data_IF_043259644145
#
_entry.id   IF_043259644145
#
_cell.length_a   1.000
_cell.length_b   1.000
_cell.length_c   1.000
_cell.angle_alpha   90.00
_cell.angle_beta   90.00
_cell.angle_gamma   90.00
#
_symmetry.space_group_name_H-M   'P 1'
#
loop_
_entity.id
_entity.type
_entity.pdbx_description
1 polymer ?
#
# COMPACT_ATOMS: atom_id res chain seq x y z
N UNK A 1 44.95 15.98 49.17
CA UNK A 1 44.41 14.85 48.07
C UNK A 1 43.26 15.95 47.31
N UNK A 2 43.25 16.55 46.12
CA UNK A 2 42.03 16.78 45.74
C UNK A 2 41.95 16.69 44.21
N UNK A 3 40.74 15.50 44.39
CA UNK A 3 40.51 14.89 42.93
C UNK A 3 39.43 15.51 42.42
N UNK A 4 40.54 16.17 41.34
CA UNK A 4 39.93 16.50 40.31
C UNK A 4 39.13 15.31 39.39
N UNK A 5 37.41 15.60 39.68
CA UNK A 5 36.86 14.82 38.61
C UNK A 5 36.49 15.70 37.54
N UNK A 6 36.99 15.05 36.28
CA UNK A 6 37.06 15.50 34.49
C UNK A 6 35.64 14.80 34.26
N UNK A 7 34.49 15.93 33.95
CA UNK A 7 33.74 15.13 33.70
C UNK A 7 33.93 14.98 31.92
N UNK A 8 33.93 14.34 30.81
CA UNK A 8 33.92 13.99 29.87
C UNK A 8 32.12 14.23 29.44
N UNK A 9 31.79 15.25 29.08
CA UNK A 9 30.85 15.44 28.45
C UNK A 9 30.60 14.64 27.07
N UNK A 10 30.41 13.32 26.20
CA UNK A 10 30.94 13.32 25.11
C UNK A 10 29.38 13.53 24.71
N UNK A 11 28.85 14.31 24.12
CA UNK A 11 27.95 14.56 22.73
C UNK A 11 28.01 13.47 21.67
N UNK A 12 27.03 12.64 22.13
CA UNK A 12 26.76 11.44 20.88
C UNK A 12 25.77 11.77 20.54
N UNK A 13 26.26 12.95 19.11
CA UNK A 13 24.98 12.88 18.10
C UNK A 13 24.76 12.15 17.24
N UNK A 14 23.32 11.89 17.38
CA UNK A 14 22.62 10.57 16.89
C UNK A 14 22.21 11.11 15.39
N UNK A 15 23.54 10.87 14.55
CA UNK A 15 22.68 11.01 13.24
C UNK A 15 21.87 10.21 12.56
N UNK A 16 20.79 10.89 12.43
CA UNK A 16 19.73 10.21 12.06
C UNK A 16 20.30 10.41 10.40
N UNK A 17 20.26 9.18 10.10
CA UNK A 17 20.31 9.06 8.21
C UNK A 17 19.10 9.40 7.41
N UNK A 18 18.65 10.32 7.25
CA UNK A 18 17.27 10.89 6.28
C UNK A 18 18.21 10.72 4.82
N UNK A 19 17.96 9.56 4.19
CA UNK A 19 18.66 9.40 2.48
C UNK A 19 18.32 10.36 2.27
N UNK A 20 18.68 11.51 1.19
CA UNK A 20 18.86 12.61 0.19
C UNK A 20 18.06 12.05 -0.74
N UNK A 21 16.63 12.48 -1.52
CA UNK A 21 16.36 11.96 -2.45
C UNK A 21 17.59 11.77 -3.80
N UNK A 22 19.01 12.53 -3.81
CA UNK A 22 19.58 12.53 -4.49
C UNK A 22 20.56 11.21 -4.41
N UNK A 23 20.92 10.55 -3.60
CA UNK A 23 21.01 9.33 -3.01
C UNK A 23 19.79 8.11 -3.51
N UNK A 24 18.46 8.18 -3.20
CA UNK A 24 17.30 7.42 -3.52
C UNK A 24 17.30 7.27 -5.00
N UNK A 25 17.31 8.50 -5.38
CA UNK A 25 17.18 7.98 -7.21
C UNK A 25 18.11 7.59 -7.66
N UNK A 26 19.34 7.79 -6.84
CA UNK A 26 20.45 7.55 -7.79
C UNK A 26 21.07 5.87 -6.98
N UNK A 27 20.51 5.61 -6.34
CA UNK A 27 20.58 3.90 -6.10
C UNK A 27 20.46 3.07 -7.55
N UNK A 28 21.25 1.65 -7.31
CA UNK A 28 20.89 0.75 -8.36
C UNK A 28 20.09 0.13 -8.58
N UNK A 29 19.07 0.29 -7.42
CA UNK A 29 18.09 -0.56 -7.84
C UNK A 29 16.72 0.72 -8.56
N UNK A 30 17.05 1.87 -8.28
CA UNK A 30 16.18 3.16 -9.00
C UNK A 30 16.41 3.08 -10.34
N UNK A 31 17.60 3.10 -10.70
CA UNK A 31 18.21 2.66 -12.26
C UNK A 31 17.67 1.55 -13.02
N UNK A 32 17.50 0.84 -12.46
CA UNK A 32 16.73 -0.34 -12.94
C UNK A 32 16.26 -0.32 -14.01
N UNK A 33 14.92 0.60 -13.58
CA UNK A 33 13.57 0.58 -14.63
C UNK A 33 12.95 2.57 -14.41
N UNK A 34 12.12 3.21 -15.37
CA UNK A 34 11.36 3.75 -15.20
C UNK A 34 10.10 3.95 -13.62
N UNK A 35 9.49 2.49 -13.55
CA UNK A 35 9.19 2.05 -12.23
C UNK A 35 9.99 2.02 -10.69
N UNK A 36 10.92 1.85 -10.93
CA UNK A 36 12.12 1.87 -9.83
C UNK A 36 12.50 3.06 -9.34
N UNK A 37 12.40 3.43 -10.91
CA UNK A 37 12.95 5.21 -10.22
C UNK A 37 12.16 6.23 -9.80
N UNK A 38 10.45 5.71 -9.85
CA UNK A 38 9.66 6.96 -9.42
C UNK A 38 8.78 5.92 -8.22
N UNK A 39 9.34 4.65 -7.98
CA UNK A 39 9.40 3.93 -6.29
C UNK A 39 10.44 4.36 -5.55
N UNK A 40 11.48 5.19 -6.01
CA UNK A 40 12.42 5.42 -4.76
C UNK A 40 12.93 6.31 -4.13
N UNK A 41 11.77 7.64 -4.38
CA UNK A 41 11.39 8.71 -3.98
C UNK A 41 10.33 9.67 -5.04
N UNK A 42 9.46 9.78 -4.30
CA UNK A 42 8.49 11.36 -5.20
C UNK A 42 9.30 12.27 -6.17
N UNK A 43 10.34 12.57 -5.30
CA UNK A 43 11.34 13.99 -6.38
C UNK A 43 11.88 13.18 -7.27
N UNK A 44 12.28 11.83 -7.72
CA UNK A 44 12.30 11.62 -8.90
C UNK A 44 11.48 11.59 -10.05
N UNK A 45 12.93 11.60 -10.89
CA UNK A 45 12.24 11.84 -12.48
C UNK A 45 13.12 10.89 -13.72
N UNK A 46 12.45 9.88 -14.13
CA UNK A 46 13.27 9.38 -15.40
C UNK A 46 13.12 9.90 -16.60
N UNK A 47 14.39 10.20 -17.24
CA UNK A 47 14.22 10.27 -18.68
C UNK A 47 14.01 9.83 -19.66
N UNK A 48 12.50 9.63 -20.21
CA UNK A 48 12.62 8.70 -21.79
C UNK A 48 12.71 8.66 -22.90
N UNK A 49 14.01 10.06 -22.89
CA UNK A 49 15.11 10.12 -24.22
C UNK A 49 15.48 9.59 -24.86
N UNK A 50 15.40 8.49 -25.86
CA UNK A 50 16.01 7.47 -26.04
C UNK A 50 18.08 7.95 -26.92
N UNK A 51 17.49 9.23 -27.12
CA UNK A 51 19.08 9.87 -27.22
C UNK A 51 19.95 10.70 -26.00
N UNK A 52 19.33 10.70 -25.14
CA UNK A 52 20.03 11.14 -23.99
C UNK A 52 21.81 10.28 -23.57
N UNK A 53 22.61 11.01 -23.82
CA UNK A 53 23.58 11.11 -23.42
C UNK A 53 23.77 10.73 -21.25
N UNK A 54 22.84 10.55 -20.90
CA UNK A 54 22.83 10.54 -19.25
C UNK A 54 23.09 8.45 -19.10
N UNK A 55 24.18 8.68 -18.24
CA UNK A 55 24.84 7.73 -17.49
C UNK A 55 23.73 7.08 -16.69
N UNK A 56 22.75 7.75 -15.99
CA UNK A 56 21.69 7.42 -14.71
C UNK A 56 20.55 8.80 -15.42
N UNK A 57 19.42 7.60 -15.72
CA UNK A 57 18.39 8.25 -16.05
C UNK A 57 16.95 8.41 -15.47
N UNK A 58 17.83 7.99 -13.62
CA UNK A 58 16.78 8.23 -12.69
C UNK A 58 17.80 9.39 -12.21
N UNK A 59 17.18 10.49 -11.90
CA UNK A 59 17.87 11.56 -11.10
C UNK A 59 16.45 12.52 -10.66
N UNK A 60 16.72 13.42 -9.37
CA UNK A 60 15.83 14.15 -8.80
C UNK A 60 15.21 15.81 -10.06
N UNK A 61 13.47 15.72 -9.80
CA UNK A 61 13.63 16.55 -10.67
C UNK A 61 14.25 17.92 -11.15
N UNK A 62 14.60 18.59 -10.11
CA UNK A 62 15.49 19.74 -10.13
C UNK A 62 16.85 19.48 -10.90
N UNK A 63 17.33 18.23 -11.28
CA UNK A 63 18.46 18.14 -12.04
C UNK A 63 18.73 17.82 -13.59
N UNK A 64 17.22 17.39 -13.82
CA UNK A 64 16.79 17.65 -15.68
C UNK A 64 17.37 18.98 -16.19
N UNK A 65 18.09 19.44 -17.38
CA UNK A 65 18.02 20.63 -17.60
C UNK A 65 17.60 20.02 -19.13
N UNK A 66 17.35 21.05 -20.20
CA UNK A 66 17.10 21.02 -21.69
C UNK A 66 18.41 20.52 -22.51
N UNK A 67 19.66 20.21 -21.90
CA UNK A 67 20.73 19.64 -22.20
C UNK A 67 20.71 18.30 -21.98
N UNK A 68 20.26 18.20 -20.95
CA UNK A 68 20.31 16.44 -20.16
C UNK A 68 18.80 15.83 -20.83
N UNK A 69 18.11 16.43 -20.59
CA UNK A 69 16.80 16.11 -20.93
C UNK A 69 15.91 16.74 -21.37
N UNK A 70 15.15 16.80 -22.15
CA UNK A 70 14.21 17.90 -22.76
C UNK A 70 12.91 17.71 -21.81
N UNK A 71 12.30 18.42 -21.07
CA UNK A 71 11.47 18.80 -20.18
C UNK A 71 10.17 17.54 -20.56
N UNK A 72 9.67 18.01 -22.00
CA UNK A 72 8.89 16.69 -22.17
C UNK A 72 8.97 15.58 -22.02
N UNK A 73 10.39 14.85 -21.99
CA UNK A 73 10.88 13.94 -22.19
C UNK A 73 11.23 13.12 -20.14
N UNK A 74 11.23 14.30 -19.60
CA UNK A 74 11.10 14.01 -18.41
C UNK A 74 9.61 13.41 -18.03
N UNK A 75 9.60 12.18 -17.37
CA UNK A 75 8.61 11.54 -16.88
C UNK A 75 8.75 11.35 -15.20
N UNK A 76 7.74 12.56 -14.52
CA UNK A 76 7.56 12.84 -13.24
C UNK A 76 6.04 12.53 -12.74
N UNK A 77 5.62 11.43 -12.65
CA UNK A 77 4.18 11.85 -12.34
C UNK A 77 3.52 11.95 -11.10
N UNK A 78 2.75 13.46 -11.08
CA UNK A 78 2.93 13.97 -9.67
C UNK A 78 1.28 14.04 -8.74
N UNK A 79 0.86 13.61 -9.84
CA UNK A 79 -0.63 13.00 -9.53
C UNK A 79 -1.31 11.82 -8.59
N UNK A 80 -1.83 12.37 -7.46
CA UNK A 80 -3.55 11.44 -6.58
C UNK A 80 -4.01 11.59 -8.03
N UNK A 81 -4.87 10.74 -8.22
CA UNK A 81 -6.12 10.75 -9.18
C UNK A 81 -6.89 9.80 -8.61
N UNK A 82 -8.45 10.80 -8.25
CA UNK A 82 -9.31 10.46 -7.47
C UNK A 82 -10.64 10.25 -8.93
N UNK A 83 -10.96 8.93 -9.27
CA UNK A 83 -11.90 9.11 -10.48
C UNK A 83 -13.16 8.68 -9.94
N UNK A 84 -14.60 9.25 -9.79
CA UNK A 84 -15.45 9.04 -9.63
C UNK A 84 -15.81 7.85 -10.07
N UNK A 85 -16.49 6.58 -9.86
CA UNK A 85 -16.72 4.96 -10.76
C UNK A 85 -18.47 5.45 -11.43
N UNK A 86 -18.95 5.60 -9.87
CA UNK A 86 -20.34 5.57 -9.60
C UNK A 86 -21.25 6.81 -8.71
N UNK A 87 -21.45 7.42 -9.21
CA UNK A 87 -21.95 8.72 -8.30
C UNK A 87 -23.32 9.01 -8.42
N UNK A 88 -24.63 7.77 -8.27
CA UNK A 88 -25.71 8.31 -7.84
C UNK A 88 -26.39 8.74 -7.29
N UNK A 89 -27.23 10.16 -7.30
CA UNK A 89 -27.89 10.97 -6.10
C UNK A 89 -28.26 9.88 -4.55
N UNK A 90 -28.44 10.61 -3.90
CA UNK A 90 -29.41 10.35 -2.20
C UNK A 90 -30.35 10.29 -3.06
N UNK A 91 -31.60 9.08 -2.33
CA UNK A 91 -32.82 9.08 -2.50
C UNK A 91 -33.36 8.43 -3.91
N UNK A 92 -32.24 8.09 -4.68
CA UNK A 92 -32.70 7.54 -5.64
C UNK A 92 -32.74 5.95 -5.87
N UNK A 93 -33.74 5.42 -6.20
CA UNK A 93 -34.23 4.21 -6.39
C UNK A 93 -32.90 3.95 -7.43
N UNK A 94 -32.60 2.38 -7.17
CA UNK A 94 -31.99 1.06 -7.75
C UNK A 94 -32.59 1.04 -8.80
N UNK A 95 -31.95 0.01 -9.66
CA UNK A 95 -33.14 -0.50 -10.46
C UNK A 95 -33.36 -1.85 -10.10
N UNK A 96 -33.59 -2.49 -9.37
CA UNK A 96 -34.49 -3.31 -8.40
C UNK A 96 -35.78 -2.53 -8.00
N UNK A 97 -35.85 -1.26 -8.22
CA UNK A 97 -36.90 -0.43 -7.10
C UNK A 97 -37.30 -0.08 -5.78
N UNK A 98 -36.38 -1.11 -5.11
CA UNK A 98 -36.55 -1.11 -3.50
C UNK A 98 -35.58 -0.91 -2.79
N UNK A 99 -34.36 -0.78 -3.06
CA UNK A 99 -32.90 -0.04 -2.89
C UNK A 99 -32.80 1.35 -2.79
N UNK A 100 -32.84 1.95 -1.80
CA UNK A 100 -32.66 3.21 -1.97
C UNK A 100 -31.16 3.96 -1.98
N UNK A 101 -30.70 4.72 -2.71
CA UNK A 101 -29.14 5.04 -2.37
C UNK A 101 -29.23 6.15 -1.43
N UNK A 102 -27.98 5.60 -0.49
CA UNK A 102 -28.01 5.94 0.99
C UNK A 102 -26.44 6.52 1.08
N UNK A 103 -25.93 6.59 0.08
CA UNK A 103 -23.99 6.43 0.24
C UNK A 103 -24.05 7.23 -0.98
N UNK A 104 -22.99 7.98 -1.15
CA UNK A 104 -22.31 8.95 -2.24
C UNK A 104 -21.16 9.11 -2.16
N UNK A 105 -19.71 8.92 -3.25
CA UNK A 105 -19.99 8.30 -4.27
C UNK A 105 -20.35 7.08 -3.81
N UNK A 106 -20.84 5.77 -4.75
CA UNK A 106 -21.12 4.50 -4.44
C UNK A 106 -19.18 3.52 -4.74
N UNK A 107 -18.89 4.28 -5.85
CA UNK A 107 -17.58 3.45 -5.98
C UNK A 107 -16.85 4.59 -6.63
N UNK A 108 -15.25 4.71 -6.06
CA UNK A 108 -14.57 5.20 -6.34
C UNK A 108 -12.80 4.75 -6.48
N UNK A 109 -12.29 5.15 -7.64
CA UNK A 109 -11.30 4.28 -7.69
C UNK A 109 -9.89 5.84 -7.44
N UNK A 110 -9.25 5.33 -6.34
CA UNK A 110 -8.08 5.96 -6.31
C UNK A 110 -6.27 5.45 -6.77
N UNK A 111 -5.54 6.11 -7.50
CA UNK A 111 -4.80 6.35 -7.93
C UNK A 111 -3.23 6.87 -7.16
N UNK A 112 -2.99 6.16 -6.22
CA UNK A 112 -1.66 7.32 -5.75
C UNK A 112 -0.22 6.82 -5.84
N UNK A 113 0.90 7.96 -5.90
CA UNK A 113 1.87 7.96 -5.98
C UNK A 113 2.31 7.91 -4.51
N UNK A 114 3.98 7.63 -4.73
CA UNK A 114 4.44 7.19 -3.47
C UNK A 114 4.89 8.54 -3.02
N UNK A 115 4.45 8.53 -2.05
CA UNK A 115 4.67 9.94 -0.65
C UNK A 115 3.50 11.02 -1.21
N UNK A 116 2.33 11.05 -1.74
CA UNK A 116 0.87 11.55 -2.30
C UNK A 116 0.03 11.28 -1.15
N UNK A 117 -0.82 11.88 -0.90
CA UNK A 117 -1.95 12.09 0.01
C UNK A 117 -3.35 11.62 -0.84
N UNK A 118 -4.41 10.95 -1.18
CA UNK A 118 -5.60 11.32 -1.64
C UNK A 118 -6.63 11.54 -0.84
N UNK A 119 -7.71 12.75 -0.46
CA UNK A 119 -8.77 12.62 0.42
C UNK A 119 -10.03 12.64 -0.33
N UNK A 120 -10.85 11.18 -0.38
CA UNK A 120 -12.35 11.32 -1.11
C UNK A 120 -13.18 11.53 -0.20
N UNK A 121 -13.99 12.11 -0.26
CA UNK A 121 -15.28 12.76 0.23
C UNK A 121 -16.58 12.04 0.06
N UNK A 122 -17.22 11.90 0.53
CA UNK A 122 -18.54 10.99 0.96
C UNK A 122 -19.90 11.64 1.83
N UNK A 123 -20.91 10.94 0.81
CA UNK A 123 -22.07 11.31 1.67
C UNK A 123 -23.17 10.54 2.07
N UNK A 124 -23.57 10.78 3.37
CA UNK A 124 -24.34 9.22 3.86
C UNK A 124 -25.49 10.08 4.51
N UNK A 125 -26.69 9.21 3.53
CA UNK A 125 -28.30 9.38 3.75
C UNK A 125 -28.56 9.18 5.37
N UNK A 126 -28.97 9.77 6.59
CA UNK A 126 -28.99 8.53 7.97
C UNK A 126 -30.80 8.63 7.98
N UNK A 127 -31.52 7.31 7.89
CA UNK A 127 -32.27 7.38 7.79
C UNK A 127 -32.89 6.07 9.43
N UNK A 128 -33.36 6.56 10.44
CA UNK A 128 -33.80 5.69 11.46
C UNK A 128 -34.59 4.62 11.38
N UNK A 129 -34.54 3.40 12.03
CA UNK A 129 -35.60 2.57 11.82
C UNK A 129 -37.05 3.15 12.67
N UNK A 130 -38.11 2.74 11.46
CA UNK A 130 -39.29 3.31 12.39
C UNK A 130 -39.99 2.95 13.53
N UNK A 131 -39.51 1.20 13.70
CA UNK A 131 -39.59 0.50 15.26
C UNK A 131 -38.70 1.26 16.01
N UNK A 132 -37.86 1.69 16.12
CA UNK A 132 -37.32 2.30 17.45
C UNK A 132 -38.21 3.49 17.63
N UNK A 133 -38.56 3.22 18.88
CA UNK A 133 -39.09 4.43 19.88
C UNK A 133 -37.87 5.26 20.77
N UNK A 134 -36.72 5.22 20.76
CA UNK A 134 -35.91 5.91 20.97
C UNK A 134 -35.83 7.88 20.95
N UNK A 135 -36.07 8.49 21.68
CA UNK A 135 -35.69 9.89 21.15
C UNK A 135 -33.87 10.02 21.55
N UNK A 136 -33.22 9.17 21.69
CA UNK A 136 -31.91 9.30 22.01
C UNK A 136 -30.88 9.45 20.22
N UNK A 137 -29.88 10.25 20.09
CA UNK A 137 -29.82 10.23 18.52
C UNK A 137 -28.62 8.95 18.38
N UNK A 138 -28.85 8.53 17.31
CA UNK A 138 -27.94 7.08 16.62
C UNK A 138 -27.17 7.32 16.42
N UNK A 139 -25.84 6.65 16.42
CA UNK A 139 -24.37 6.77 16.15
C UNK A 139 -24.20 6.08 14.61
N UNK A 140 -23.73 7.00 13.66
CA UNK A 140 -23.26 6.44 12.61
C UNK A 140 -22.04 6.00 13.20
N UNK A 141 -21.77 4.74 12.18
CA UNK A 141 -19.76 4.25 12.56
C UNK A 141 -19.29 3.98 11.12
N UNK A 142 -18.34 4.25 10.78
CA UNK A 142 -17.38 4.04 9.57
C UNK A 142 -16.89 2.54 9.36
N UNK A 143 -16.85 1.78 8.60
CA UNK A 143 -16.77 0.67 9.03
C UNK A 143 -15.93 0.22 7.39
N UNK A 144 -14.50 -0.42 7.65
CA UNK A 144 -13.80 -0.68 6.33
C UNK A 144 -13.69 -2.23 6.92
N UNK A 145 -13.65 -3.21 5.63
CA UNK A 145 -12.93 -4.27 5.66
C UNK A 145 -11.93 -4.46 5.87
N UNK A 146 -11.11 -5.35 6.64
CA UNK A 146 -9.61 -5.52 7.41
C UNK A 146 -8.63 -5.05 6.20
N UNK A 147 -8.48 -3.95 6.48
CA UNK A 147 -7.26 -3.31 5.81
C UNK A 147 -6.14 -3.71 5.84
N UNK A 148 -6.04 -4.96 6.96
CA UNK A 148 -4.69 -5.80 7.97
C UNK A 148 -3.56 -5.66 7.16
N UNK A 149 -3.70 -6.11 5.71
CA UNK A 149 -2.51 -6.52 4.94
C UNK A 149 -2.28 -5.29 3.76
N UNK A 150 -3.05 -4.46 4.14
CA UNK A 150 -2.39 -3.27 2.98
C UNK A 150 -1.67 -2.30 3.67
N UNK A 151 -0.73 -1.82 2.57
CA UNK A 151 0.53 -0.87 3.32
C UNK A 151 -0.31 0.47 3.93
N UNK A 152 -1.99 0.63 3.62
CA UNK A 152 -2.34 2.28 3.37
C UNK A 152 -2.90 2.82 4.26
N UNK A 153 -2.03 3.81 5.14
CA UNK A 153 -2.53 4.58 6.22
C UNK A 153 -3.85 5.22 6.11
N UNK A 154 -5.29 4.57 6.72
CA UNK A 154 -6.25 5.26 6.25
C UNK A 154 -6.63 6.36 7.48
N UNK A 155 -7.23 7.63 7.15
CA UNK A 155 -7.53 8.88 8.00
C UNK A 155 -8.70 9.01 7.59
N UNK A 156 -9.84 9.46 8.73
CA UNK A 156 -11.12 9.26 8.71
C UNK A 156 -12.09 10.75 9.44
N UNK A 157 -12.48 11.17 8.46
CA UNK A 157 -12.95 12.55 9.56
C UNK A 157 -14.56 12.85 9.38
N UNK A 158 -15.61 12.89 9.64
CA UNK A 158 -16.45 13.13 9.73
C UNK A 158 -17.06 14.46 10.14
N UNK A 159 -17.77 15.26 9.43
CA UNK A 159 -18.49 16.49 9.58
C UNK A 159 -19.56 16.38 10.67
N UNK A 160 -19.47 16.40 11.54
CA UNK A 160 -20.09 16.63 13.27
C UNK A 160 -20.56 17.73 13.99
N UNK A 161 -21.67 18.06 14.14
CA UNK A 161 -22.04 19.24 14.52
C UNK A 161 -22.18 20.60 13.93
N UNK A 162 -21.92 20.71 12.28
CA UNK A 162 -21.04 21.35 11.67
C UNK A 162 -19.47 21.54 11.83
N UNK A 163 -18.80 21.06 12.27
CA UNK A 163 -17.30 20.85 12.64
C UNK A 163 -16.87 19.25 12.03
N UNK A 164 -15.28 19.46 11.28
CA UNK A 164 -14.32 18.23 10.91
C UNK A 164 -14.20 17.53 12.09
N UNK A 165 -14.09 16.38 12.64
CA UNK A 165 -13.65 15.95 13.77
C UNK A 165 -13.23 14.07 12.99
N UNK A 166 -11.88 14.35 13.36
CA UNK A 166 -11.04 13.16 12.99
C UNK A 166 -11.63 12.00 14.22
N UNK A 167 -12.23 11.28 13.38
CA UNK A 167 -13.08 10.20 14.29
C UNK A 167 -14.08 9.40 13.00
N UNK A 168 -14.17 8.36 13.74
CA UNK A 168 -15.04 6.90 12.68
C UNK A 168 -16.38 6.98 13.15
N UNK A 169 -17.11 7.79 14.22
CA UNK A 169 -18.30 7.81 14.76
C UNK A 169 -19.08 9.33 15.02
N UNK A 170 -20.14 9.45 14.98
CA UNK A 170 -20.92 10.69 14.69
C UNK A 170 -22.18 10.27 15.39
N UNK A 171 -22.25 11.38 16.34
CA UNK A 171 -24.44 10.83 16.53
C UNK A 171 -25.11 11.78 15.34
N UNK A 172 -26.38 11.11 15.26
CA UNK A 172 -27.03 11.85 13.51
C UNK A 172 -28.30 11.40 14.05
N UNK A 173 -29.04 12.64 13.18
CA UNK A 173 -30.34 12.51 13.09
C UNK A 173 -31.43 12.19 12.40
N UNK A 174 -32.21 11.21 12.19
CA UNK A 174 -33.55 10.17 11.33
C UNK A 174 -33.05 12.04 10.06
N UNK A 175 -33.28 11.56 8.60
CA UNK A 175 -33.23 12.32 7.67
C UNK A 175 -31.71 13.09 7.41
N UNK A 176 -30.29 12.89 8.18
CA UNK A 176 -29.69 13.98 8.77
C UNK A 176 -28.58 13.06 7.17
N UNK A 177 -27.94 14.60 6.52
CA UNK A 177 -27.04 13.92 5.28
C UNK A 177 -25.64 14.63 6.50
N UNK A 178 -24.37 13.10 6.55
CA UNK A 178 -23.38 13.13 7.33
C UNK A 178 -22.51 13.50 5.60
N UNK A 179 -21.39 14.25 5.89
CA UNK A 179 -20.33 14.39 5.30
C UNK A 179 -18.91 13.64 6.08
N UNK A 180 -18.31 12.95 5.33
CA UNK A 180 -17.42 12.50 5.71
C UNK A 180 -16.07 12.33 4.38
N UNK A 181 -14.69 11.99 5.08
CA UNK A 181 -13.89 12.17 4.41
C UNK A 181 -12.77 10.83 4.59
N UNK A 182 -12.30 10.10 3.73
CA UNK A 182 -10.89 8.84 3.89
C UNK A 182 -9.60 9.47 3.19
N UNK A 183 -8.73 10.14 3.70
CA UNK A 183 -7.59 10.10 3.51
C UNK A 183 -6.52 9.14 3.96
N UNK A 184 -6.33 8.82 2.26
CA UNK A 184 -5.03 7.69 2.05
C UNK A 184 -4.10 8.16 2.07
N UNK A 185 -3.06 7.58 3.03
CA UNK A 185 -1.67 8.23 2.92
C UNK A 185 -0.96 7.03 2.49
N UNK A 186 0.01 6.93 2.10
CA UNK A 186 1.45 5.68 1.94
C UNK A 186 1.78 5.93 3.40
N UNK A 187 1.85 4.69 4.67
CA UNK A 187 2.29 4.45 5.42
C UNK A 187 3.92 4.91 5.20
N UNK A 188 4.31 5.38 6.58
CA UNK A 188 5.26 5.96 6.71
C UNK A 188 6.17 5.13 6.98
N UNK A 189 7.12 4.28 6.20
CA UNK A 189 7.98 3.38 7.00
C UNK A 189 8.75 4.22 8.12
N UNK A 190 8.28 3.91 9.08
CA UNK A 190 9.31 4.03 10.23
C UNK A 190 9.89 2.35 10.36
N UNK A 191 11.33 2.77 9.95
CA UNK A 191 12.27 1.50 10.09
C UNK A 191 12.25 0.61 11.64
N UNK A 192 10.63 -0.38 10.93
CA UNK A 192 11.01 -1.28 12.80
C UNK A 192 12.11 -2.36 12.04
N UNK A 193 12.98 -1.87 13.37
CA UNK A 193 14.20 -2.95 12.87
C UNK A 193 13.52 -4.32 13.50
N UNK A 194 13.71 -5.40 12.60
CA UNK A 194 13.69 -6.68 13.07
C UNK A 194 13.85 -6.92 14.71
N UNK A 195 13.34 -7.17 15.18
CA UNK A 195 13.77 -7.35 16.94
C UNK A 195 14.55 -9.04 16.65
N UNK A 196 16.20 -9.12 17.17
CA UNK A 196 17.10 -9.96 16.87
C UNK A 196 16.21 -11.26 18.10
N UNK A 197 15.53 -12.23 17.37
CA UNK A 197 15.31 -13.57 17.96
C UNK A 197 16.59 -14.01 18.64
N UNK A 198 17.11 -13.95 19.63
CA UNK A 198 17.73 -14.69 21.24
C UNK A 198 17.09 -16.03 20.50
N UNK A 199 18.20 -16.84 20.17
CA UNK A 199 17.71 -18.38 20.27
C UNK A 199 18.59 -18.85 21.27
N UNK A 200 18.24 -18.97 22.78
CA UNK A 200 19.14 -19.62 23.45
C UNK A 200 19.69 -20.97 23.57
N UNK A 201 21.15 -21.20 22.79
CA UNK A 201 21.47 -22.27 23.35
C UNK A 201 20.93 -22.84 24.45
N UNK A 202 20.93 -24.40 24.29
CA UNK A 202 21.31 -25.33 25.16
C UNK A 202 21.78 -26.91 24.67
N UNK A 203 23.22 -27.09 25.39
CA UNK A 203 24.21 -27.55 25.24
C UNK A 203 23.75 -28.91 25.53
N UNK A 204 24.04 -30.36 25.36
CA UNK A 204 25.09 -31.30 25.78
C UNK A 204 24.63 -32.80 24.78
N UNK A 205 25.51 -33.37 24.52
CA UNK A 205 26.58 -33.64 24.29
C UNK A 205 27.17 -34.79 23.14
N UNK A 206 28.24 -34.86 22.62
CA UNK A 206 28.88 -35.48 21.04
C UNK A 206 28.34 -37.40 21.48
N UNK A 207 28.03 -37.46 19.87
CA UNK A 207 28.61 -39.08 19.74
C UNK A 207 29.50 -38.98 18.49
N UNK A 208 30.92 -38.98 18.71
CA UNK A 208 31.68 -39.47 17.98
C UNK A 208 31.78 -40.69 16.15
N UNK A 209 31.41 -40.26 15.56
CA UNK A 209 32.30 -41.67 14.62
C UNK A 209 32.11 -40.66 13.04
N UNK A 210 33.25 -40.76 12.73
CA UNK A 210 34.20 -41.49 11.69
C UNK A 210 33.70 -40.72 10.60
N UNK A 211 35.60 -40.40 9.83
CA UNK A 211 35.73 -39.70 8.40
C UNK A 211 35.59 -41.50 7.45
N UNK A 212 35.16 -41.37 6.19
CA UNK A 212 34.87 -41.96 5.23
C UNK A 212 34.42 -41.35 3.81
N UNK A 213 35.32 -40.46 3.15
CA UNK A 213 36.01 -41.01 1.83
C UNK A 213 34.97 -40.99 0.51
N UNK A 214 35.68 -39.85 -0.40
CA UNK A 214 35.12 -39.81 -1.67
C UNK A 214 34.91 -40.90 -2.47
N UNK A 215 34.36 -42.32 -2.45
CA UNK A 215 33.90 -43.20 -3.48
C UNK A 215 32.53 -44.06 -3.53
N UNK A 216 31.43 -43.17 -3.47
CA UNK A 216 29.80 -43.14 -3.82
C UNK A 216 29.61 -42.15 -5.15
N UNK A 217 30.04 -41.20 -6.03
CA UNK A 217 29.78 -40.66 -6.99
C UNK A 217 29.31 -41.18 -8.02
N UNK A 218 29.72 -42.38 -8.46
CA UNK A 218 29.66 -43.07 -9.84
C UNK A 218 28.72 -44.09 -10.05
N UNK A 219 27.85 -43.94 -9.71
CA UNK A 219 26.35 -45.04 -9.64
C UNK A 219 25.13 -44.51 -9.48
N UNK A 220 24.57 -43.73 -10.27
CA UNK A 220 23.22 -43.45 -10.49
C UNK A 220 23.00 -42.04 -11.95
N UNK A 221 24.10 -42.87 -12.84
CA UNK A 221 23.66 -42.68 -14.11
C UNK A 221 23.89 -43.63 -15.02
N UNK A 222 22.70 -44.94 -15.53
CA UNK A 222 22.40 -45.63 -16.51
C UNK A 222 21.28 -46.23 -16.02
N UNK A 223 20.15 -46.07 -16.23
CA UNK A 223 18.70 -47.05 -16.67
C UNK A 223 17.97 -46.56 -16.52
N UNK A 224 17.31 -45.61 -17.15
CA UNK A 224 15.66 -45.34 -17.79
C UNK A 224 15.72 -44.62 -18.99
N UNK A 225 16.23 -45.26 -20.06
CA UNK A 225 15.84 -45.30 -21.29
C UNK A 225 14.67 -45.98 -21.83
N UNK A 226 13.36 -45.59 -21.97
CA UNK A 226 12.61 -45.84 -23.15
C UNK A 226 11.13 -45.86 -22.38
N UNK A 227 10.33 -44.91 -23.64
CA UNK A 227 9.13 -45.00 -23.82
C UNK A 227 8.23 -43.44 -23.56
N UNK A 228 7.40 -42.77 -23.57
CA UNK A 228 7.43 -42.24 -25.35
C UNK A 228 6.55 -41.19 -25.22
N UNK A 229 6.67 -40.23 -26.31
CA UNK A 229 5.67 -39.64 -27.32
C UNK A 229 5.21 -38.06 -26.34
N UNK A 230 5.44 -37.40 -26.84
CA UNK A 230 4.63 -36.14 -27.65
C UNK A 230 4.23 -35.00 -27.14
N UNK A 231 4.58 -33.69 -27.34
CA UNK A 231 3.07 -32.57 -27.80
C UNK A 231 2.46 -31.72 -26.97
N UNK A 232 3.57 -30.46 -26.90
CA UNK A 232 3.29 -29.38 -27.16
C UNK A 232 1.53 -28.99 -26.80
N UNK A 233 1.13 -27.62 -25.80
CA UNK A 233 0.28 -26.76 -26.39
C UNK A 233 0.08 -25.94 -24.84
N UNK A 234 0.41 -24.53 -25.62
CA UNK A 234 -0.20 -23.02 -24.81
C UNK A 234 -0.91 -23.06 -23.64
N UNK A 235 -0.24 -22.20 -22.82
CA UNK A 235 -0.49 -21.27 -22.17
C UNK A 235 -2.30 -20.66 -22.43
N UNK A 236 -3.19 -21.71 -21.99
CA UNK A 236 -4.82 -21.07 -21.60
C UNK A 236 -4.88 -19.76 -20.88
N UNK A 237 -5.67 -18.79 -21.09
CA UNK A 237 -5.79 -17.42 -20.23
C UNK A 237 -7.36 -17.62 -20.11
N UNK A 238 -7.54 -18.48 -18.73
CA UNK A 238 -9.26 -18.04 -18.42
C UNK A 238 -9.54 -16.56 -17.69
N UNK A 239 -10.15 -16.33 -18.86
CA UNK A 239 -11.54 -15.17 -18.41
C UNK A 239 -12.46 -16.10 -17.76
N UNK A 240 -13.18 -15.80 -16.76
CA UNK A 240 -14.09 -15.88 -16.11
C UNK A 240 -15.03 -14.75 -15.71
N UNK A 241 -15.89 -14.32 -16.63
CA UNK A 241 -17.04 -13.35 -16.46
C UNK A 241 -18.01 -14.18 -16.06
N UNK A 242 -19.23 -14.11 -15.01
CA UNK A 242 -20.47 -14.45 -15.07
C UNK A 242 -21.41 -15.30 -14.52
N UNK A 243 -21.64 -15.62 -13.31
CA UNK A 243 -22.99 -15.61 -13.22
C UNK A 243 -23.73 -16.43 -11.59
N UNK A 244 -24.68 -15.86 -11.17
CA UNK A 244 -25.86 -16.07 -10.48
C UNK A 244 -25.63 -17.63 -9.37
N UNK A 245 -25.85 -16.64 -8.02
CA UNK A 245 -27.46 -16.95 -6.92
C UNK A 245 -27.64 -18.04 -6.73
N UNK A 246 -27.56 -18.56 -5.46
CA UNK A 246 -28.45 -19.26 -4.62
C UNK A 246 -28.44 -18.84 -3.54
N UNK A 247 -29.95 -19.22 -3.31
CA UNK A 247 -30.75 -18.91 -2.12
C UNK A 247 -29.64 -19.54 -0.26
N UNK A 248 -30.04 -19.27 0.40
CA UNK A 248 -30.35 -20.11 1.97
C UNK A 248 -30.58 -19.55 2.74
N UNK A 249 -31.62 -19.45 3.20
CA UNK A 249 -32.58 -19.11 4.35
C UNK A 249 -32.47 -20.08 5.28
N UNK A 250 -32.30 -20.26 6.93
CA UNK A 250 -32.92 -21.06 7.76
C UNK A 250 -31.93 -20.84 9.08
N UNK A 251 -32.90 -20.82 10.24
CA UNK A 251 -34.24 -20.27 10.66
C UNK A 251 -34.00 -19.44 11.56
#
# INVERSE_FOLDING_TARGET
>A
MRISIIVFLSSLALVTGESTAKELCGSSDAQQSCGQCIKAHTECAWCIDPHSFLINRCQPKSQFTNETCTPHLVYSPQTAQIKTQQNLPLETKQHDGKTIVRLQPQAVSVRLMPGHSATVSFKYLHQSDVNRKSAEPETMEIQTSDVRESPLALKFSILCEKEWKETKSCKVQNNQIVEFKIEEQEPKIEDSVPEERTSTEDSEPATTETMFTDEELEKALDDSSKTDAKTSASVQIFNIFSSLLFLAFIP
#
